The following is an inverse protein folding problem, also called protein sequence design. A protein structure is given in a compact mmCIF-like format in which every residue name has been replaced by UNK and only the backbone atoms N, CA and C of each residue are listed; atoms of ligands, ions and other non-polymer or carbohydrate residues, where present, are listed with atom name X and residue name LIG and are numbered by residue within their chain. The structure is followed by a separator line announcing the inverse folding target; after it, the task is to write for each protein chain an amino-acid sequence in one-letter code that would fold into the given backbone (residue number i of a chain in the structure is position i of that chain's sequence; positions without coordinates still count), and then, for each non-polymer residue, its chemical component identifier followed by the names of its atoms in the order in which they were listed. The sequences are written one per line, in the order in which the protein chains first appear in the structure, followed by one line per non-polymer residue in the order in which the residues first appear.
data_IF_479065336278
#
_entry.id   IF_479065336278
#
_cell.length_a   1.000
_cell.length_b   1.000
_cell.length_c   1.000
_cell.angle_alpha   90.00
_cell.angle_beta   90.00
_cell.angle_gamma   90.00
#
_symmetry.space_group_name_H-M   'P 1'
#
loop_
_entity.id
_entity.type
_entity.pdbx_description
1 polymer ?
#
# COMPACT_ATOMS: atom_id res chain seq x y z
N UNK A 1 -17.10 5.96 -15.08
CA UNK A 1 -16.13 5.79 -14.40
C UNK A 1 -16.16 4.02 -13.74
N UNK A 2 -14.87 3.80 -14.02
CA UNK A 2 -14.53 2.83 -13.88
C UNK A 2 -14.02 1.95 -12.52
N UNK A 3 -14.72 1.22 -11.82
CA UNK A 3 -14.31 0.72 -10.42
C UNK A 3 -13.50 -0.28 -10.75
N UNK A 4 -12.22 -0.52 -9.83
CA UNK A 4 -11.58 -1.54 -9.92
C UNK A 4 -11.32 -2.54 -8.45
N UNK A 5 -10.91 -3.70 -8.44
CA UNK A 5 -11.27 -4.71 -7.61
C UNK A 5 -9.86 -4.83 -7.43
N UNK A 6 -9.26 -5.64 -6.10
CA UNK A 6 -8.58 -6.07 -5.39
C UNK A 6 -8.72 -7.11 -4.46
N UNK A 7 -8.23 -8.62 -4.66
CA UNK A 7 -7.86 -9.39 -3.21
C UNK A 7 -7.04 -9.23 -2.94
N UNK A 8 -6.75 -8.65 -1.35
CA UNK A 8 -5.90 -8.74 -0.58
C UNK A 8 -5.72 -9.50 0.88
N UNK A 9 -4.47 -9.58 1.36
CA UNK A 9 -4.42 -9.93 2.81
C UNK A 9 -5.49 -9.27 3.83
N UNK A 10 -5.98 -9.84 4.60
CA UNK A 10 -6.84 -9.11 5.52
C UNK A 10 -6.08 -8.08 6.62
N UNK A 11 -4.72 -8.94 6.43
CA UNK A 11 -3.39 -8.36 7.62
C UNK A 11 -2.38 -8.09 7.38
N UNK A 12 -1.26 -7.31 7.50
CA UNK A 12 0.19 -6.30 7.06
C UNK A 12 0.79 -7.17 7.48
N UNK A 13 1.69 -8.05 5.93
CA UNK A 13 2.66 -8.83 5.88
C UNK A 13 3.39 -7.88 7.04
N UNK A 14 4.77 -8.34 7.51
CA UNK A 14 6.28 -7.91 8.69
C UNK A 14 6.82 -6.29 7.36
N UNK A 15 6.17 -6.33 6.94
CA UNK A 15 6.74 -4.80 5.92
C UNK A 15 5.92 -4.15 5.75
N UNK A 16 4.73 -4.19 6.67
CA UNK A 16 3.20 -3.55 6.68
C UNK A 16 1.92 -3.25 5.49
N UNK A 17 2.85 -4.42 4.30
CA UNK A 17 1.92 -4.34 3.36
C UNK A 17 0.86 -5.21 2.95
N UNK A 18 -0.09 -5.35 2.40
CA UNK A 18 -0.92 -6.07 2.24
C UNK A 18 -1.13 -6.96 0.92
N UNK A 19 -0.34 -7.91 0.52
CA UNK A 19 -0.05 -9.23 -0.36
C UNK A 19 -1.21 -8.99 -0.97
N UNK A 20 -1.31 -9.02 -2.31
CA UNK A 20 -2.97 -9.77 -3.16
C UNK A 20 -2.51 -11.31 -3.51
N UNK A 21 -3.78 -11.45 -3.87
CA UNK A 21 -4.54 -13.10 -3.95
C UNK A 21 -3.37 -13.71 -4.25
N UNK A 22 -2.16 -13.80 -5.57
CA UNK A 22 -1.51 -14.50 -5.83
C UNK A 22 0.02 -14.73 -5.23
N UNK A 23 0.35 -13.60 -4.58
CA UNK A 23 1.16 -13.34 -3.69
C UNK A 23 1.12 -14.46 -2.39
N UNK A 24 -0.27 -14.63 -1.92
CA UNK A 24 -0.57 -15.19 -0.87
C UNK A 24 -0.27 -16.39 -1.07
N UNK A 25 -1.69 -16.72 -2.36
CA UNK A 25 -1.14 -18.05 -2.84
C UNK A 25 0.53 -18.92 -3.47
N UNK A 26 1.30 -18.02 -3.73
CA UNK A 26 2.36 -18.30 -3.92
C UNK A 26 3.24 -18.29 -2.54
N UNK A 27 3.05 -17.56 -1.50
CA UNK A 27 3.40 -17.56 0.11
C UNK A 27 2.60 -19.37 0.38
N UNK A 28 1.65 -19.83 0.59
CA UNK A 28 1.40 -21.05 0.57
C UNK A 28 2.02 -22.26 -0.20
N UNK A 29 2.71 -21.79 -1.37
CA UNK A 29 4.05 -22.73 -1.81
C UNK A 29 4.95 -22.66 -1.48
N UNK A 30 5.71 -21.36 -0.99
CA UNK A 30 7.21 -20.90 -1.25
C UNK A 30 7.50 -21.76 0.49
N UNK A 31 6.37 -21.53 1.60
CA UNK A 31 6.42 -22.59 2.64
C UNK A 31 5.92 -23.79 2.78
N UNK A 32 5.70 -24.20 1.87
CA UNK A 32 5.22 -25.69 1.89
C UNK A 32 4.27 -25.99 2.36
N UNK A 33 3.54 -25.12 2.89
CA UNK A 33 1.86 -25.67 3.00
C UNK A 33 1.17 -26.25 2.42
N UNK A 34 0.89 -26.06 1.55
CA UNK A 34 0.51 -26.84 0.29
C UNK A 34 0.29 -28.17 0.33
N UNK A 35 -0.95 -28.95 0.07
CA UNK A 35 -0.80 -30.43 -0.44
C UNK A 35 -0.05 -30.53 -1.59
N UNK A 36 0.19 -31.77 -2.05
CA UNK A 36 0.73 -32.25 -3.47
C UNK A 36 -0.11 -31.42 -4.85
N UNK A 37 -1.38 -32.12 -4.15
CA UNK A 37 -2.11 -31.67 -5.51
C UNK A 37 -2.67 -30.10 -5.65
N UNK A 38 -2.68 -29.50 -4.44
CA UNK A 38 -3.00 -28.25 -4.56
C UNK A 38 -1.59 -27.32 -5.11
N UNK A 39 -0.37 -28.07 -4.84
CA UNK A 39 0.96 -27.31 -5.71
C UNK A 39 0.78 -27.55 -7.06
N UNK A 40 0.28 -28.72 -7.51
CA UNK A 40 -0.04 -29.25 -8.83
C UNK A 40 -0.90 -28.17 -9.56
N UNK A 41 -1.98 -28.10 -9.05
CA UNK A 41 -2.93 -27.11 -9.30
C UNK A 41 -2.57 -25.59 -9.16
N UNK A 42 -1.78 -25.00 -8.27
CA UNK A 42 -0.87 -24.29 -8.42
C UNK A 42 -0.02 -23.99 -9.35
N UNK A 43 0.63 -24.39 -9.89
CA UNK A 43 1.68 -24.54 -10.50
C UNK A 43 1.08 -24.25 -11.95
N UNK A 44 -0.16 -25.54 -12.51
CA UNK A 44 -0.82 -25.20 -13.79
C UNK A 44 -1.58 -23.71 -14.21
N UNK A 45 -2.58 -23.15 -12.83
CA UNK A 45 -2.83 -22.24 -12.65
C UNK A 45 -1.64 -20.72 -13.12
N UNK A 46 -0.80 -20.40 -12.01
CA UNK A 46 0.23 -19.64 -12.63
C UNK A 46 0.68 -19.37 -13.64
N UNK A 47 0.91 -20.92 -14.59
CA UNK A 47 1.26 -20.96 -16.19
C UNK A 47 0.66 -20.82 -17.16
N UNK A 48 -0.37 -20.77 -16.74
CA UNK A 48 -1.87 -20.26 -17.35
C UNK A 48 -2.13 -18.94 -17.38
N UNK A 49 -1.86 -18.18 -15.53
CA UNK A 49 -2.51 -16.76 -16.20
C UNK A 49 -1.29 -15.99 -16.56
N UNK A 50 0.12 -16.58 -16.64
CA UNK A 50 1.02 -16.10 -16.82
C UNK A 50 1.21 -16.14 -18.42
N UNK A 51 0.47 -16.39 -19.32
CA UNK A 51 0.28 -17.08 -20.71
C UNK A 51 -0.57 -16.25 -21.14
N UNK A 52 -1.65 -16.12 -20.59
CA UNK A 52 -3.05 -15.34 -21.06
C UNK A 52 -2.82 -13.67 -20.51
N UNK A 53 -2.44 -13.42 -19.61
CA UNK A 53 -2.24 -12.09 -18.71
C UNK A 53 -0.93 -11.86 -18.59
N UNK A 54 -0.22 -10.00 -19.26
CA UNK A 54 0.17 -9.55 -19.68
C UNK A 54 1.28 -8.74 -17.81
N UNK A 55 2.12 -9.91 -17.51
CA UNK A 55 2.93 -8.93 -16.12
C UNK A 55 3.51 -7.43 -16.45
N UNK A 56 2.69 -6.82 -15.93
CA UNK A 56 3.29 -5.38 -15.84
C UNK A 56 4.99 -5.03 -15.57
N UNK A 57 5.44 -6.15 -14.70
CA UNK A 57 7.11 -5.99 -15.10
C UNK A 57 7.54 -6.61 -16.26
N UNK A 58 7.20 -6.93 -16.61
CA UNK A 58 7.79 -7.50 -18.55
C UNK A 58 7.72 -6.29 -19.66
N UNK A 59 6.11 -5.09 -19.04
CA UNK A 59 6.19 -3.78 -19.50
C UNK A 59 7.65 -2.60 -19.80
N UNK A 60 6.85 -3.02 -18.09
CA UNK A 60 7.86 -1.63 -17.18
C UNK A 60 8.36 -2.35 -16.05
N UNK A 61 9.86 -2.67 -16.45
CA UNK A 61 10.44 -3.19 -14.89
C UNK A 61 10.83 -2.31 -13.81
N UNK A 62 10.39 -1.24 -13.95
CA UNK A 62 10.28 -0.08 -12.68
C UNK A 62 8.82 -0.11 -12.18
N UNK A 63 7.97 -0.58 -12.85
CA UNK A 63 6.28 -0.76 -11.82
C UNK A 63 6.42 -1.42 -10.56
N UNK A 64 6.88 -2.02 -9.97
CA UNK A 64 7.07 -2.19 -9.03
C UNK A 64 7.99 -1.67 -7.74
N UNK A 65 9.04 -0.79 -8.58
CA UNK A 65 10.33 -0.45 -7.88
C UNK A 65 9.90 0.61 -6.47
N UNK A 66 9.76 0.48 -5.18
CA UNK A 66 9.91 0.62 -4.51
C UNK A 66 10.32 2.73 -4.13
N UNK A 67 11.26 3.03 -4.88
CA UNK A 67 11.60 4.20 -4.85
C UNK A 67 11.03 4.73 -6.05
N UNK A 68 10.54 4.28 -6.82
CA UNK A 68 9.75 4.80 -7.89
C UNK A 68 8.50 5.10 -7.15
N UNK A 69 7.63 4.09 -7.22
CA UNK A 69 6.31 3.66 -7.11
C UNK A 69 6.09 2.95 -6.04
N UNK A 70 6.04 3.90 -4.39
CA UNK A 70 6.24 3.26 -2.96
C UNK A 70 4.36 2.99 -3.25
N UNK A 71 4.68 1.34 -2.47
CA UNK A 71 3.26 0.70 -2.25
C UNK A 71 2.65 0.35 -4.05
N UNK A 72 3.10 0.61 -4.78
CA UNK A 72 2.42 0.03 -6.18
C UNK A 72 1.86 -1.63 -5.73
N UNK A 73 0.67 -1.85 -6.41
CA UNK A 73 -0.29 -2.97 -6.57
C UNK A 73 -1.14 -2.81 -7.36
N UNK A 74 -1.65 -3.41 -8.27
CA UNK A 74 -2.36 -4.09 -9.09
C UNK A 74 -3.59 -4.71 -8.89
N UNK A 75 -4.82 -3.57 -9.25
CA UNK A 75 -5.96 -3.88 -9.18
C UNK A 75 -6.71 -4.66 -10.45
N UNK A 76 -7.57 -5.01 -10.44
CA UNK A 76 -8.54 -5.75 -11.99
C UNK A 76 -9.24 -4.35 -12.35
N UNK A 77 -9.87 -4.25 -13.64
CA UNK A 77 -11.26 -3.54 -13.58
C UNK A 77 -12.29 -4.60 -13.67
N UNK A 78 -13.49 -3.70 -12.95
CA UNK A 78 -14.49 -4.52 -12.94
C UNK A 78 -15.39 -5.20 -13.95
N UNK A 79 -15.05 -4.93 -15.16
CA UNK A 79 -15.53 -5.12 -16.64
C UNK A 79 -14.25 -6.41 -17.00
N UNK A 80 -13.15 -6.76 -16.18
CA UNK A 80 -12.72 -8.12 -16.59
C UNK A 80 -13.07 -9.40 -16.28
N UNK A 81 -14.00 -9.33 -16.17
CA UNK A 81 -15.19 -10.98 -15.75
C UNK A 81 -14.26 -11.70 -16.07
N UNK A 82 -13.32 -12.33 -17.21
CA UNK A 82 -12.61 -13.69 -17.06
C UNK A 82 -11.50 -13.76 -15.88
N UNK A 83 -10.87 -12.26 -15.92
CA UNK A 83 -9.65 -12.40 -15.04
C UNK A 83 -10.12 -12.01 -13.70
N UNK A 84 -11.41 -11.85 -13.20
CA UNK A 84 -11.34 -11.91 -11.96
C UNK A 84 -12.40 -13.34 -11.67
N UNK A 85 -13.05 -13.99 -12.77
CA UNK A 85 -13.34 -15.11 -12.97
C UNK A 85 -12.13 -16.46 -12.25
N UNK A 86 -10.68 -15.49 -12.67
CA UNK A 86 -9.77 -16.86 -12.51
C UNK A 86 -9.06 -16.20 -11.30
N UNK A 87 -9.64 -15.35 -10.56
CA UNK A 87 -9.08 -15.31 -9.31
C UNK A 87 -9.58 -16.27 -8.00
N UNK A 88 -11.07 -16.55 -8.40
CA UNK A 88 -12.03 -17.41 -7.61
C UNK A 88 -11.28 -18.70 -6.77
N UNK A 89 -10.76 -19.80 -7.51
CA UNK A 89 -9.88 -20.96 -6.93
C UNK A 89 -8.69 -20.49 -6.16
N UNK A 90 -8.30 -19.38 -6.41
CA UNK A 90 -7.21 -18.86 -5.47
C UNK A 90 -7.25 -18.55 -4.24
N UNK A 91 -8.96 -17.97 -4.28
CA UNK A 91 -9.63 -17.11 -2.94
C UNK A 91 -9.90 -18.78 -2.07
N UNK A 92 -10.37 -19.55 -2.98
CA UNK A 92 -10.80 -20.90 -2.47
C UNK A 92 -9.94 -21.62 -1.82
N UNK A 93 -8.67 -21.38 -2.43
CA UNK A 93 -7.15 -21.81 -1.88
C UNK A 93 -7.17 -21.50 -0.58
N UNK A 94 -6.54 -20.19 -0.59
CA UNK A 94 -6.55 -19.23 0.58
C UNK A 94 -7.90 -19.65 2.28
N UNK A 95 -9.33 -20.02 1.42
CA UNK A 95 -10.45 -20.10 3.00
C UNK A 95 -9.71 -21.50 2.58
N UNK A 96 -9.20 -22.65 2.45
CA UNK A 96 -8.90 -24.09 2.65
C UNK A 96 -7.58 -24.03 3.90
N UNK A 97 -6.99 -22.78 3.65
CA UNK A 97 -6.14 -22.79 4.58
C UNK A 97 -5.79 -22.06 5.58
N UNK A 98 -7.12 -21.20 5.75
CA UNK A 98 -7.40 -20.22 6.89
C UNK A 98 -6.19 -18.74 6.63
N UNK A 99 -5.93 -18.91 5.58
CA UNK A 99 -5.46 -16.93 5.39
C UNK A 99 -6.34 -16.12 4.83
N UNK A 100 -6.30 -15.58 6.07
CA UNK A 100 -7.64 -14.16 5.56
C UNK A 100 -7.27 -13.01 4.42
N UNK A 101 -8.14 -13.11 3.69
CA UNK A 101 -8.62 -12.25 2.60
C UNK A 101 -10.00 -11.23 2.67
N UNK A 102 -9.19 -9.70 2.01
CA UNK A 102 -10.96 -9.13 1.56
C UNK A 102 -10.68 -8.49 0.58
N UNK A 103 -12.03 -8.16 0.05
CA UNK A 103 -12.03 -7.49 -1.22
C UNK A 103 -12.05 -6.32 -0.96
N UNK A 104 -11.55 -5.73 -1.71
CA UNK A 104 -11.45 -3.86 -1.95
C UNK A 104 -12.07 -3.45 -3.51
N UNK A 105 -13.08 -2.24 -3.28
CA UNK A 105 -13.73 -2.14 -4.56
C UNK A 105 -13.28 -0.25 -4.50
N UNK A 106 -12.55 -0.17 -5.48
CA UNK A 106 -12.40 1.29 -4.84
C UNK A 106 -12.17 2.35 -6.77
N UNK A 107 -12.99 3.46 -6.75
CA UNK A 107 -12.62 4.66 -7.68
C UNK A 107 -11.48 4.72 -8.09
N UNK A 108 -10.50 5.17 -7.21
CA UNK A 108 -9.73 5.99 -6.89
C UNK A 108 -8.87 5.10 -6.11
N UNK A 109 -8.02 3.80 -7.28
CA UNK A 109 -7.12 2.97 -6.48
C UNK A 109 -5.53 3.95 -6.40
N UNK A 110 -5.65 5.05 -6.56
CA UNK A 110 -4.29 6.25 -6.50
C UNK A 110 -3.45 6.31 -8.06
N UNK A 111 -2.54 6.73 -7.61
CA UNK A 111 -1.96 7.18 -9.10
C UNK A 111 -1.36 5.89 -10.35
N UNK A 112 -2.17 6.16 -11.19
CA UNK A 112 -2.07 5.02 -12.39
C UNK A 112 -0.56 4.74 -12.90
N UNK A 113 0.16 4.03 -12.82
CA UNK A 113 1.22 3.76 -13.62
C UNK A 113 1.15 2.94 -14.37
N UNK A 114 0.57 1.91 -14.89
CA UNK A 114 -0.04 0.76 -15.75
C UNK A 114 -1.31 1.00 -15.71
N UNK A 115 -1.69 0.39 -17.05
CA UNK A 115 -2.92 0.23 -17.62
C UNK A 115 -3.09 -0.85 -18.58
N UNK A 116 -3.94 -1.99 -18.94
CA UNK A 116 -3.97 -2.71 -19.95
C UNK A 116 -5.73 -3.19 -20.34
N UNK A 117 -6.45 -3.84 -20.55
CA UNK A 117 -7.51 -4.39 -21.09
C UNK A 117 -8.03 -4.71 -19.64
N UNK A 118 -7.35 -5.48 -18.75
CA UNK A 118 -7.90 -6.59 -17.56
C UNK A 118 -7.87 -5.52 -16.12
N UNK A 119 -6.28 -5.35 -16.16
CA UNK A 119 -5.74 -4.74 -14.81
C UNK A 119 -5.42 -2.89 -14.87
N UNK A 120 -5.33 -2.04 -13.87
CA UNK A 120 -4.14 -1.34 -13.43
C UNK A 120 -3.43 -1.65 -12.57
N UNK A 121 -2.37 -0.75 -12.53
CA UNK A 121 -0.99 -0.77 -11.47
C UNK A 121 -0.96 0.60 -11.11
N UNK A 122 -1.24 0.65 -9.04
CA UNK A 122 -1.57 1.83 -9.02
C UNK A 122 -0.75 2.43 -7.48
N UNK A 123 -0.30 3.36 -7.64
CA UNK A 123 0.52 4.27 -6.25
C UNK A 123 -0.64 4.54 -5.76
N UNK A 124 -0.72 3.89 -4.08
CA UNK A 124 -1.71 4.91 -3.26
C UNK A 124 -2.03 6.06 -3.21
N UNK A 125 -2.61 6.86 -3.03
CA UNK A 125 -2.47 8.00 -2.48
C UNK A 125 -2.20 8.29 -0.75
N UNK A 126 -0.43 8.00 -0.49
CA UNK A 126 -0.11 8.22 0.49
C UNK A 126 0.34 9.73 1.34
N UNK A 127 0.28 10.38 0.68
CA UNK A 127 0.40 11.88 1.08
C UNK A 127 -0.72 12.76 1.26
N UNK A 128 -0.88 13.82 1.62
CA UNK A 128 -2.30 15.02 1.87
C UNK A 128 -2.21 15.61 0.26
N UNK A 129 -1.46 15.48 -0.29
CA UNK A 129 -1.17 16.27 -1.26
C UNK A 129 -1.37 15.26 -2.07
N UNK A 130 -1.55 14.24 -2.36
CA UNK A 130 -2.09 13.41 -3.43
C UNK A 130 -3.92 12.82 -2.71
N UNK A 131 -4.51 13.37 -2.35
CA UNK A 131 -5.38 13.65 -1.44
C UNK A 131 -6.60 14.45 -2.96
N UNK A 132 -7.44 14.29 -3.36
CA UNK A 132 -8.67 15.01 -4.52
C UNK A 132 -8.99 16.00 -4.05
N UNK A 133 -9.12 16.05 -2.99
CA UNK A 133 -10.01 17.21 -1.78
C UNK A 133 -9.07 17.90 -1.65
N UNK A 134 -9.24 19.68 -1.80
CA UNK A 134 -8.24 20.35 -1.13
C UNK A 134 -8.16 20.62 0.12
N UNK A 135 -6.97 20.52 0.82
CA UNK A 135 -6.43 20.61 1.75
C UNK A 135 -7.21 21.88 3.03
N UNK A 136 -7.81 21.54 3.58
CA UNK A 136 -8.82 22.46 4.41
C UNK A 136 -7.77 23.54 5.21
N UNK A 137 -8.51 24.62 4.72
CA UNK A 137 -8.01 25.63 5.05
C UNK A 137 -7.14 26.02 6.43
N UNK A 138 -8.00 25.71 7.33
CA UNK A 138 -7.19 25.84 9.15
C UNK A 138 -6.11 25.00 8.77
N UNK A 139 -5.55 24.08 8.33
CA UNK A 139 -4.59 23.17 7.79
C UNK A 139 -3.22 24.12 7.46
N UNK A 140 -3.09 25.24 6.61
CA UNK A 140 -2.43 26.04 6.56
C UNK A 140 -1.82 26.92 7.57
N UNK A 141 -0.43 26.77 7.87
CA UNK A 141 -0.22 27.45 8.82
C UNK A 141 -0.58 29.27 8.49
N UNK A 142 -0.81 30.00 9.35
CA UNK A 142 -1.11 31.70 9.08
C UNK A 142 0.06 31.79 9.10
N UNK A 143 1.13 32.30 8.44
CA UNK A 143 2.17 32.83 8.69
C UNK A 143 2.16 34.05 8.54
N UNK A 144 1.35 34.91 9.55
CA UNK A 144 0.96 36.32 9.98
C UNK A 144 0.98 36.64 11.49
N UNK A 145 2.05 36.13 12.36
CA UNK A 145 1.91 36.52 13.90
C UNK A 145 3.60 36.87 14.35
N UNK A 146 4.44 37.25 12.65
CA UNK A 146 5.47 38.02 13.28
C UNK A 146 5.07 39.72 13.12
N UNK A 147 4.81 40.07 14.14
CA UNK A 147 5.11 41.34 14.87
C UNK A 147 4.92 41.91 16.31
N UNK A 148 6.01 41.52 16.78
CA UNK A 148 5.92 41.95 18.40
C UNK A 148 7.25 42.95 18.21
N UNK A 149 6.04 44.05 18.43
CA UNK A 149 7.07 45.62 18.73
C UNK A 149 7.89 44.88 20.05
N UNK A 150 9.35 45.89 19.80
CA UNK A 150 9.86 45.68 21.01
C UNK A 150 9.65 47.27 21.93
N UNK A 151 9.37 46.52 23.09
CA UNK A 151 9.15 47.29 24.20
C UNK A 151 9.09 46.88 25.52
N UNK A 152 9.70 46.47 26.54
CA UNK A 152 9.19 46.42 28.06
C UNK A 152 10.84 45.73 28.72
N UNK A 153 11.71 46.45 29.23
CA UNK A 153 12.36 45.63 29.77
C UNK A 153 12.03 45.45 31.47
N UNK A 154 12.30 44.31 32.22
CA UNK A 154 12.30 44.31 33.55
C UNK A 154 13.46 43.96 33.88
N UNK A 155 13.92 45.06 35.11
CA UNK A 155 15.04 44.59 35.57
C UNK A 155 15.49 43.67 36.92
N UNK A 156 16.92 43.28 36.21
CA UNK A 156 17.43 42.15 37.14
C UNK A 156 17.20 42.20 38.37
N UNK A 157 16.66 41.03 39.37
CA UNK A 157 17.60 40.67 40.59
C UNK A 157 18.50 39.80 40.75
N UNK A 158 19.47 40.04 41.02
CA UNK A 158 20.59 39.76 41.91
C UNK A 158 20.48 38.03 41.73
N UNK A 159 21.99 37.70 41.84
CA UNK A 159 22.35 36.05 41.91
C UNK A 159 22.06 35.52 42.82
N UNK A 160 21.87 34.70 43.77
CA UNK A 160 22.01 34.02 44.68
C UNK A 160 22.61 32.35 44.30
N UNK A 161 24.00 32.27 44.58
CA UNK A 161 25.10 31.06 44.27
C UNK A 161 24.38 30.35 45.36
N UNK A 162 24.45 29.49 44.92
CA UNK A 162 24.14 27.99 46.01
C UNK A 162 25.06 27.01 44.54
N UNK A 163 26.08 26.33 44.26
CA UNK A 163 26.54 25.24 43.72
C UNK A 163 27.17 24.47 44.94
N UNK A 164 26.14 23.46 44.97
CA UNK A 164 26.94 21.88 45.49
C UNK A 164 28.20 21.25 44.14
N UNK A 165 29.38 21.67 44.54
CA UNK A 165 29.77 20.76 43.97
C UNK A 165 30.87 19.85 45.43
N UNK A 166 30.52 18.44 45.43
CA UNK A 166 30.99 17.64 44.78
C UNK A 166 31.69 16.81 45.48
N UNK A 167 31.43 15.70 45.02
CA UNK A 167 31.91 14.06 45.30
C UNK A 167 33.12 13.61 46.24
N UNK A 168 33.10 12.75 46.85
CA UNK A 168 33.32 11.20 46.99
C UNK A 168 32.79 10.09 47.47
#
# INVERSE_FOLDING_TARGET
MENFVRYQSAVPNRHGRYPGVFALANGLRDHAILTAEDAEWHQEANLRATTEYIDPSSVDPDCYDQSRNPGARAWFSVDAVDALAMTIPYLDLLDRYDVPWVQLISRTPGRIIYSDAVQVVAVPHSYCDDWPFPTPQYLIPTETASRVPSAMRPVSPRRSVQSEHGRA
#
